data_IF_767730544123
#
_entry.id   IF_767730544123
#
_cell.length_a   1.000
_cell.length_b   1.000
_cell.length_c   1.000
_cell.angle_alpha   90.00
_cell.angle_beta   90.00
_cell.angle_gamma   90.00
#
_symmetry.space_group_name_H-M   'P 1'
#
loop_
_entity.id
_entity.type
_entity.pdbx_description
1 polymer ?
#
# COMPACT_ATOMS: atom_id res chain seq x y z
N UNK A 1 -14.54 11.40 13.51
CA UNK A 1 -13.18 11.54 11.88
C UNK A 1 -13.77 10.76 10.88
N UNK A 2 -14.00 11.34 9.87
CA UNK A 2 -14.29 10.81 8.62
C UNK A 2 -13.59 9.90 8.07
N UNK A 3 -13.56 9.07 7.36
CA UNK A 3 -13.06 7.65 6.43
C UNK A 3 -13.09 8.03 5.00
N UNK A 4 -11.89 8.30 4.36
CA UNK A 4 -11.30 9.04 3.15
C UNK A 4 -11.51 7.73 2.25
N UNK A 5 -12.34 7.27 1.39
CA UNK A 5 -12.60 6.04 0.78
C UNK A 5 -11.65 6.46 -0.80
N UNK A 6 -11.80 7.77 -1.48
CA UNK A 6 -10.84 8.32 -2.39
C UNK A 6 -9.59 7.95 -1.99
N UNK A 7 -8.91 8.71 -1.45
CA UNK A 7 -7.57 7.87 -0.95
C UNK A 7 -6.88 6.45 -0.60
N UNK A 8 -7.98 5.84 0.25
CA UNK A 8 -8.24 4.29 0.45
C UNK A 8 -8.24 3.45 -0.58
N UNK A 9 -9.08 3.54 -1.49
CA UNK A 9 -9.12 3.22 -2.78
C UNK A 9 -7.38 3.45 -3.75
N UNK A 10 -7.16 4.80 -4.00
CA UNK A 10 -5.70 5.04 -4.36
C UNK A 10 -4.75 4.18 -3.86
N UNK A 11 -4.30 4.07 -2.94
CA UNK A 11 -3.71 3.84 -2.01
C UNK A 11 -3.67 2.09 -2.27
N UNK A 12 -4.74 1.16 -2.58
CA UNK A 12 -5.20 0.08 -2.61
C UNK A 12 -4.77 -0.41 -4.32
N UNK A 13 -5.20 0.48 -5.21
CA UNK A 13 -4.62 0.28 -6.61
C UNK A 13 -3.46 -0.78 -6.83
N UNK A 14 -2.21 -0.14 -6.41
CA UNK A 14 -0.74 -0.40 -6.72
C UNK A 14 -0.89 -1.98 -6.71
N UNK A 15 -1.72 -2.81 -5.54
CA UNK A 15 -1.17 -3.57 -5.07
C UNK A 15 -1.98 -4.79 -5.96
N UNK A 16 -2.80 -4.21 -7.13
CA UNK A 16 -4.07 -4.86 -8.06
C UNK A 16 -2.68 -5.47 -8.92
N UNK A 17 -2.32 -4.54 -9.56
CA UNK A 17 -1.07 -4.97 -10.53
C UNK A 17 0.09 -5.44 -10.16
N UNK A 18 0.77 -5.40 -8.91
CA UNK A 18 1.74 -6.30 -8.25
C UNK A 18 0.99 -7.56 -7.83
N UNK A 19 -0.10 -7.92 -7.41
CA UNK A 19 -0.24 -9.15 -7.56
C UNK A 19 -0.34 -10.05 -8.80
N UNK A 20 -1.00 -9.37 -9.90
CA UNK A 20 -1.02 -9.67 -11.16
C UNK A 20 0.71 -10.15 -11.33
N UNK A 21 1.60 -9.33 -11.68
CA UNK A 21 3.24 -9.61 -11.60
C UNK A 21 3.34 -10.51 -11.12
N UNK A 22 3.38 -10.62 -9.63
CA UNK A 22 3.41 -11.95 -9.22
C UNK A 22 2.81 -13.36 -9.37
N UNK A 23 1.75 -13.48 -9.89
CA UNK A 23 1.18 -14.60 -9.90
C UNK A 23 1.98 -14.82 -12.01
N UNK A 24 2.50 -13.93 -12.36
CA UNK A 24 3.14 -14.12 -13.61
C UNK A 24 4.27 -14.66 -13.88
N UNK A 25 5.09 -13.71 -12.50
CA UNK A 25 6.57 -14.29 -12.35
C UNK A 25 6.52 -15.88 -11.73
N UNK A 26 5.40 -16.17 -10.82
CA UNK A 26 5.21 -17.82 -10.40
C UNK A 26 5.46 -18.43 -10.90
N UNK A 27 4.70 -18.63 -12.63
CA UNK A 27 4.61 -18.99 -13.50
C UNK A 27 5.77 -19.66 -13.74
N UNK A 28 7.25 -18.85 -13.58
CA UNK A 28 8.77 -19.33 -13.99
C UNK A 28 9.60 -19.39 -12.87
N UNK A 29 9.00 -19.14 -11.71
CA UNK A 29 10.03 -19.10 -10.50
C UNK A 29 9.10 -19.91 -9.36
N UNK A 30 9.50 -21.17 -9.24
CA UNK A 30 8.70 -21.96 -8.01
C UNK A 30 8.48 -21.58 -6.93
N UNK A 31 10.18 -21.13 -6.61
CA UNK A 31 10.24 -20.75 -4.95
C UNK A 31 9.61 -18.90 -5.24
N UNK A 32 8.27 -19.42 -3.57
CA UNK A 32 7.20 -18.71 -3.78
C UNK A 32 8.45 -17.12 -3.03
N UNK A 33 9.37 -17.00 -2.14
CA UNK A 33 9.88 -16.10 -2.19
C UNK A 33 11.18 -15.43 -2.86
N UNK A 34 11.59 -16.29 -3.74
CA UNK A 34 12.26 -15.51 -5.10
C UNK A 34 11.19 -14.89 -5.83
N UNK A 35 10.16 -15.50 -6.43
CA UNK A 35 9.12 -15.26 -7.52
C UNK A 35 8.64 -13.28 -6.51
N UNK A 36 8.17 -13.41 -5.56
CA UNK A 36 7.73 -12.42 -4.67
C UNK A 36 8.96 -11.26 -4.65
N UNK A 37 9.70 -11.53 -4.20
CA UNK A 37 11.49 -10.54 -4.36
C UNK A 37 11.02 -9.98 -6.29
N UNK A 38 11.24 -11.04 -6.81
CA UNK A 38 11.16 -10.58 -8.11
C UNK A 38 10.45 -9.45 -9.02
N UNK A 39 9.08 -9.68 -8.49
CA UNK A 39 8.07 -8.91 -8.87
C UNK A 39 8.02 -7.81 -7.83
N UNK A 40 8.01 -7.63 -6.69
CA UNK A 40 8.50 -6.32 -6.02
C UNK A 40 9.40 -5.67 -7.15
N UNK A 41 10.59 -6.45 -6.95
CA UNK A 41 11.78 -5.43 -7.96
C UNK A 41 11.11 -5.05 -9.27
N UNK A 42 10.44 -5.26 -9.96
CA UNK A 42 10.46 -4.85 -11.39
C UNK A 42 9.27 -4.25 -11.17
N UNK A 43 8.20 -4.09 -10.01
CA UNK A 43 6.98 -3.20 -9.75
C UNK A 43 7.69 -1.74 -9.57
N UNK A 44 8.53 -1.92 -8.64
CA UNK A 44 9.47 -0.66 -7.83
C UNK A 44 10.05 0.11 -9.29
N UNK A 45 10.96 -0.41 -10.29
CA UNK A 45 10.81 0.01 -11.39
C UNK A 45 9.77 0.72 -11.86
N UNK A 46 9.26 0.05 -12.30
CA UNK A 46 7.58 0.15 -13.13
C UNK A 46 6.75 1.39 -12.37
N UNK A 47 6.84 1.85 -10.75
CA UNK A 47 6.39 2.22 -10.23
C UNK A 47 7.15 3.87 -10.45
N UNK A 48 8.28 3.79 -10.15
CA UNK A 48 9.98 4.73 -10.16
C UNK A 48 9.23 5.22 -11.42
N UNK A 49 9.31 4.65 -12.57
CA UNK A 49 9.77 5.67 -13.92
C UNK A 49 8.13 6.37 -14.11
N UNK A 50 6.74 5.83 -13.76
CA UNK A 50 5.63 6.04 -14.05
C UNK A 50 5.62 7.66 -12.56
N UNK A 51 5.96 7.40 -11.61
CA UNK A 51 6.38 8.59 -10.71
C UNK A 51 6.68 9.50 -10.96
N UNK A 52 8.07 9.58 -11.50
CA UNK A 52 8.90 10.76 -12.11
C UNK A 52 7.85 11.05 -13.48
N UNK A 53 7.73 10.38 -13.96
CA UNK A 53 7.17 10.76 -15.74
C UNK A 53 6.07 11.40 -15.41
N UNK A 54 4.83 11.07 -14.82
CA UNK A 54 3.62 11.27 -14.89
C UNK A 54 2.89 11.62 -13.41
N UNK A 55 3.39 10.65 -12.56
CA UNK A 55 3.01 11.05 -10.87
C UNK A 55 3.31 12.31 -10.33
N UNK A 56 4.89 12.83 -10.66
CA UNK A 56 4.95 14.49 -10.18
C UNK A 56 4.01 15.46 -10.58
N UNK A 57 3.97 15.44 -11.48
CA UNK A 57 3.41 16.52 -12.75
C UNK A 57 1.82 16.30 -11.84
N UNK A 58 1.18 15.25 -12.21
CA UNK A 58 -0.17 14.99 -11.63
C UNK A 58 -0.09 15.62 -9.89
N UNK A 59 0.58 15.23 -9.32
CA UNK A 59 0.55 15.47 -7.55
C UNK A 59 0.91 16.99 -7.35
N UNK A 60 1.39 17.67 -8.34
CA UNK A 60 1.87 19.14 -7.94
C UNK A 60 -0.22 19.61 -8.32
N UNK A 61 -0.85 19.58 -9.07
CA UNK A 61 -1.80 19.84 -9.67
C UNK A 61 -3.08 19.72 -8.55
N UNK A 62 -2.72 18.08 -8.34
CA UNK A 62 -3.65 17.35 -7.22
C UNK A 62 -2.78 17.33 -5.88
N UNK A 63 -2.59 18.21 -5.06
CA UNK A 63 -1.82 18.18 -3.76
C UNK A 63 -2.59 16.74 -2.61
N UNK A 64 -3.94 17.17 -3.08
CA UNK A 64 -5.03 16.56 -1.73
C UNK A 64 -4.87 15.15 -2.54
N UNK A 65 -4.08 15.10 -3.36
CA UNK A 65 -4.23 13.30 -3.72
C UNK A 65 -2.62 12.44 -3.69
N UNK A 66 -1.86 13.39 -3.16
CA UNK A 66 -0.30 13.48 -2.67
C UNK A 66 -0.41 12.40 -1.37
N UNK A 67 -0.08 11.44 -1.29
CA UNK A 67 0.01 10.50 0.56
C UNK A 67 1.14 11.28 1.41
N UNK A 68 1.67 11.79 0.80
CA UNK A 68 3.07 13.01 1.39
C UNK A 68 2.04 14.04 2.29
N UNK A 69 1.29 14.49 1.81
CA UNK A 69 0.86 15.58 2.43
C UNK A 69 -0.53 15.19 3.67
N UNK A 70 -0.25 14.06 3.82
CA UNK A 70 -1.17 13.23 4.63
C UNK A 70 -0.76 13.05 6.20
N UNK A 71 -1.52 13.25 7.28
CA UNK A 71 -0.54 13.08 8.70
C UNK A 71 -1.40 11.97 9.13
N UNK A 72 -0.64 11.53 10.27
CA UNK A 72 -1.53 10.35 10.87
C UNK A 72 -2.60 10.82 11.93
N UNK A 73 -3.65 10.52 11.92
CA UNK A 73 -4.50 10.91 12.86
C UNK A 73 -4.53 9.95 13.91
N UNK A 74 -5.18 10.26 15.34
CA UNK A 74 -5.20 9.54 15.65
C UNK A 74 -5.99 7.92 15.75
N UNK A 75 -7.06 7.70 15.00
CA UNK A 75 -7.56 6.44 14.40
C UNK A 75 -7.16 5.87 13.00
N UNK A 76 -6.13 6.44 12.48
CA UNK A 76 -5.00 6.02 11.95
C UNK A 76 -4.13 4.91 12.00
N UNK A 77 -3.61 5.76 14.06
CA UNK A 77 -2.76 4.98 14.44
C UNK A 77 -3.42 4.02 14.80
N UNK A 78 -4.35 3.90 15.78
CA UNK A 78 -5.45 2.81 16.55
C UNK A 78 -5.68 2.06 15.62
N UNK A 79 -6.15 1.73 13.89
CA UNK A 79 -5.63 1.16 12.98
C UNK A 79 -4.29 0.10 13.06
N UNK A 80 -3.09 1.20 12.90
CA UNK A 80 -2.12 0.19 13.18
C UNK A 80 -1.91 -0.54 14.27
N UNK A 81 -2.22 -0.05 15.66
CA UNK A 81 -1.81 -0.72 16.81
C UNK A 81 -3.01 -2.09 16.39
N UNK A 82 -3.90 -1.88 16.29
CA UNK A 82 -4.63 -3.29 16.07
C UNK A 82 -4.46 -4.53 14.79
N UNK A 83 -3.85 -3.66 13.70
CA UNK A 83 -2.99 -4.09 12.51
C UNK A 83 -1.75 -5.35 12.86
N UNK A 84 -1.09 -4.55 13.89
CA UNK A 84 -0.09 -5.07 14.86
C UNK A 84 -0.05 -6.21 15.55
N UNK A 85 -1.31 -5.70 16.49
CA UNK A 85 -1.44 -7.02 17.56
C UNK A 85 -2.06 -8.25 16.70
N UNK A 86 -2.70 -7.75 15.68
CA UNK A 86 -3.72 -8.95 14.85
C UNK A 86 -2.04 -9.52 13.70
N UNK A 87 -1.14 -9.33 13.51
CA UNK A 87 -0.27 -10.41 12.88
C UNK A 87 1.00 -10.78 13.69
N UNK A 88 1.36 -10.27 15.24
CA UNK A 88 1.44 -10.71 16.26
C UNK A 88 1.19 -11.87 16.52
N UNK A 89 -0.60 -11.81 16.96
CA UNK A 89 -1.32 -12.98 17.73
C UNK A 89 -1.41 -13.88 16.28
N UNK A 90 -1.56 -14.00 15.19
CA UNK A 90 -1.57 -14.48 14.06
C UNK A 90 -0.04 -15.11 14.15
N UNK A 91 0.52 -14.81 14.09
CA UNK A 91 1.85 -15.00 13.92
C UNK A 91 2.49 -16.15 15.17
N UNK A 92 2.34 -15.77 16.12
CA UNK A 92 2.22 -16.61 17.95
C UNK A 92 1.61 -18.10 18.05
N UNK A 93 0.06 -17.73 17.16
CA UNK A 93 -0.50 -18.83 16.73
C UNK A 93 -0.07 -19.85 15.66
N UNK A 94 0.84 -19.60 14.84
CA UNK A 94 1.58 -20.41 13.71
C UNK A 94 0.04 -20.64 12.75
N UNK A 95 -0.78 -19.87 12.83
CA UNK A 95 -1.61 -19.56 11.62
C UNK A 95 -0.96 -19.89 10.17
N UNK A 96 -1.32 -20.41 9.17
CA UNK A 96 -0.46 -20.00 8.07
C UNK A 96 -1.39 -18.93 6.79
N UNK A 97 -0.42 -18.18 6.52
CA UNK A 97 -0.55 -17.07 6.30
C UNK A 97 -1.33 -16.90 4.62
N UNK A 98 -1.80 -18.32 4.37
CA UNK A 98 -1.92 -18.26 3.30
C UNK A 98 -1.18 -18.19 1.82
N UNK A 99 -1.90 -17.92 0.78
CA UNK A 99 -1.08 -18.13 0.19
C UNK A 99 -0.43 -16.35 -0.38
N UNK A 100 1.07 -16.20 -0.95
CA UNK A 100 1.14 -14.85 -0.97
C UNK A 100 0.39 -13.49 -1.87
N UNK A 101 -0.41 -14.25 -2.58
CA UNK A 101 -1.53 -13.51 -3.27
C UNK A 101 -2.25 -12.59 -2.29
N UNK A 102 -2.71 -13.73 -1.58
CA UNK A 102 -3.54 -13.48 -0.24
C UNK A 102 -3.19 -12.79 0.69
N UNK A 103 -1.71 -12.61 1.02
CA UNK A 103 -1.14 -11.82 1.80
C UNK A 103 -0.96 -10.28 1.40
N UNK A 104 -0.35 -10.57 -0.42
CA UNK A 104 -0.49 -9.04 -0.93
C UNK A 104 -1.85 -8.70 -0.57
N UNK A 105 -2.74 -8.25 -1.05
CA UNK A 105 -4.25 -8.43 -1.02
C UNK A 105 -4.89 -7.93 0.63
N UNK A 106 -4.39 -8.87 1.35
CA UNK A 106 -4.94 -8.32 2.69
C UNK A 106 -4.00 -7.32 3.59
N UNK A 107 -2.87 -7.11 3.27
CA UNK A 107 -1.69 -5.94 3.55
C UNK A 107 -1.76 -4.78 2.45
N UNK A 108 -2.12 -5.28 1.25
CA UNK A 108 -2.77 -3.80 0.50
C UNK A 108 -3.83 -3.16 0.53
N UNK A 109 -5.11 -4.17 1.45
CA UNK A 109 -6.44 -3.67 2.32
C UNK A 109 -5.92 -2.99 3.20
N UNK A 110 -5.37 -3.29 4.31
CA UNK A 110 -4.64 -2.76 5.34
C UNK A 110 -4.04 -1.46 5.26
N UNK A 111 -3.37 -1.50 4.59
CA UNK A 111 -2.46 -0.24 3.79
C UNK A 111 -3.86 0.87 4.08
N UNK A 112 -4.47 0.28 2.60
CA UNK A 112 -5.34 1.19 2.64
C UNK A 112 -6.50 1.73 3.28
N UNK A 113 -6.98 1.33 4.25
CA UNK A 113 -7.55 1.13 5.43
C UNK A 113 -6.98 2.52 6.46
N UNK A 114 -5.78 2.16 6.75
CA UNK A 114 -4.52 3.10 7.57
C UNK A 114 -4.74 4.39 6.94
N UNK A 115 -4.79 4.61 5.76
CA UNK A 115 -4.34 6.18 4.65
C UNK A 115 -5.84 6.46 4.69
N UNK A 116 -6.66 5.95 4.44
CA UNK A 116 -8.27 6.35 4.32
C UNK A 116 -8.33 7.08 5.99
N UNK A 117 -7.99 6.69 6.89
CA UNK A 117 -7.83 7.61 8.41
C UNK A 117 -7.05 8.45 8.28
N UNK A 118 -6.25 8.39 7.50
CA UNK A 118 -4.95 10.34 7.42
C UNK A 118 -6.24 11.13 7.25
N UNK A 119 -5.59 12.19 7.47
CA UNK A 119 -6.12 13.46 7.62
C UNK A 119 -5.28 14.61 6.25
N UNK A 120 -5.95 14.92 5.16
CA UNK A 120 -5.07 15.93 4.37
C UNK A 120 -4.04 17.11 5.39
N UNK A 121 -2.88 17.19 5.42
CA UNK A 121 -2.74 18.85 5.48
C UNK A 121 -2.30 19.57 4.47
N UNK A 122 -2.66 20.43 4.45
CA UNK A 122 -1.94 21.77 3.65
C UNK A 122 -0.84 21.50 3.71
N UNK A 123 0.08 22.00 2.50
CA UNK A 123 0.97 21.94 2.60
C UNK A 123 0.65 23.53 2.67
N UNK A 124 1.86 23.63 3.91
CA UNK A 124 2.13 25.52 4.19
C UNK A 124 3.05 25.88 2.86
N UNK A 125 2.02 26.54 1.83
CA UNK A 125 2.61 27.13 0.90
C UNK A 125 3.35 28.48 1.59
N UNK A 126 4.60 28.02 0.94
CA UNK A 126 5.71 28.75 1.10
C UNK A 126 5.32 30.02 0.36
N UNK A 127 5.25 31.22 0.66
CA UNK A 127 4.85 32.52 0.22
C UNK A 127 5.58 32.87 -0.92
#
# INVERSE_FOLDING_TARGET
MKFNFKIALICFVPYIPLIALYLLVHIYISNVVGALLVAVGIFSVLEFFIHYRYGKTFFKKHPELDLHNFESTIMSNFVVFVGIIGIVGLTLAAIPWGSPATFLASFGLYYAIVNGFKSYRRPTNDI
#
